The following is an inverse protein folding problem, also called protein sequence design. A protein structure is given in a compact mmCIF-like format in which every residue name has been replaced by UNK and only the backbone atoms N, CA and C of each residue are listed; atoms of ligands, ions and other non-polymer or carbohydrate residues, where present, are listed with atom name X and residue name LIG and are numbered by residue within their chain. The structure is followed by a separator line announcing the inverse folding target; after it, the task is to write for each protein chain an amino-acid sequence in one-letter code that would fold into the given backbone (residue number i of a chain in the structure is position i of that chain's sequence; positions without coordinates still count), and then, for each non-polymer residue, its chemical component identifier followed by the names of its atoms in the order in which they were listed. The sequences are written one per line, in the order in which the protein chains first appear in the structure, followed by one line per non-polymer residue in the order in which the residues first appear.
data_IF_506447279047
#
_entry.id   IF_506447279047
#
_cell.length_a   1.000
_cell.length_b   1.000
_cell.length_c   1.000
_cell.angle_alpha   90.00
_cell.angle_beta   90.00
_cell.angle_gamma   90.00
#
_symmetry.space_group_name_H-M   'P 1'
#
loop_
_entity.id
_entity.type
_entity.pdbx_description
1 polymer ?
#
# COMPACT_ATOMS: atom_id res chain seq x y z
N UNK A 1 -0.93 -14.89 27.06
CA UNK A 1 -1.57 -13.81 25.59
C UNK A 1 -0.60 -12.89 25.27
N UNK A 2 0.38 -12.65 24.53
CA UNK A 2 1.22 -11.59 24.39
C UNK A 2 0.32 -10.88 23.58
N UNK A 3 0.90 -9.46 24.31
CA UNK A 3 0.28 -8.25 23.53
C UNK A 3 0.44 -8.12 22.31
N UNK A 4 -0.59 -7.87 20.98
CA UNK A 4 -0.17 -7.68 19.32
C UNK A 4 1.07 -6.78 19.35
N UNK A 5 2.07 -7.53 18.43
CA UNK A 5 3.27 -6.38 18.22
C UNK A 5 2.45 -5.19 17.49
N UNK A 6 2.98 -4.13 18.17
CA UNK A 6 2.63 -2.78 17.35
C UNK A 6 3.34 -2.37 15.71
N UNK A 7 2.41 -1.84 15.32
CA UNK A 7 2.46 -1.73 13.72
C UNK A 7 2.81 0.22 13.91
N UNK A 8 3.42 0.58 13.07
CA UNK A 8 3.22 2.23 13.06
C UNK A 8 3.96 2.54 11.54
N UNK A 9 2.20 3.55 11.33
CA UNK A 9 3.48 3.58 9.77
C UNK A 9 3.24 5.46 9.45
N UNK A 10 3.93 5.59 8.83
CA UNK A 10 4.35 7.19 9.08
C UNK A 10 4.71 7.89 7.72
N UNK A 11 4.08 8.98 7.69
CA UNK A 11 4.74 9.27 5.42
C UNK A 11 5.66 10.57 5.78
N UNK A 12 6.73 10.70 4.64
CA UNK A 12 7.77 11.66 4.50
C UNK A 12 8.08 11.84 3.24
N UNK A 13 8.77 13.31 3.08
CA UNK A 13 8.52 13.53 1.97
C UNK A 13 10.60 12.93 1.44
N UNK A 14 11.13 12.69 0.56
CA UNK A 14 12.36 12.06 0.55
C UNK A 14 12.88 13.15 -0.31
N UNK A 15 13.33 14.24 0.62
CA UNK A 15 15.06 15.01 -0.17
C UNK A 15 15.95 14.41 -0.51
N UNK A 16 16.18 13.63 -0.54
CA UNK A 16 17.81 12.83 -0.41
C UNK A 16 17.19 12.75 -2.34
N UNK A 17 16.48 12.19 -2.97
CA UNK A 17 16.24 11.98 -3.98
C UNK A 17 16.00 13.39 -5.20
N UNK A 18 16.54 13.13 -6.62
CA UNK A 18 16.27 14.04 -7.40
C UNK A 18 14.71 14.82 -6.87
N UNK A 19 14.52 15.88 -6.85
CA UNK A 19 13.37 16.30 -7.47
C UNK A 19 12.82 16.60 -8.82
N UNK A 20 11.39 16.90 -8.79
CA UNK A 20 10.62 17.52 -9.73
C UNK A 20 10.74 18.80 -9.96
N UNK A 21 10.94 19.34 -10.85
CA UNK A 21 10.32 20.71 -11.81
C UNK A 21 9.19 20.75 -11.77
N UNK A 22 8.20 21.30 -10.37
CA UNK A 22 6.94 22.09 -11.39
C UNK A 22 6.34 23.07 -11.07
N UNK A 23 5.72 24.06 -12.06
CA UNK A 23 5.15 25.46 -11.80
C UNK A 23 6.43 25.97 -11.13
N UNK A 24 7.58 25.97 -11.23
CA UNK A 24 8.62 26.49 -10.51
C UNK A 24 9.00 26.22 -8.56
N UNK A 25 8.78 24.99 -8.78
CA UNK A 25 8.35 24.57 -7.25
C UNK A 25 9.39 23.19 -6.87
N UNK A 26 10.40 22.75 -6.52
CA UNK A 26 10.69 21.53 -6.22
C UNK A 26 9.84 20.15 -5.70
N UNK A 27 9.33 19.13 -6.54
CA UNK A 27 8.55 18.38 -5.87
C UNK A 27 9.57 16.88 -5.63
N UNK A 28 8.95 16.47 -4.49
CA UNK A 28 9.77 15.58 -4.14
C UNK A 28 9.17 14.06 -3.85
N UNK A 29 9.40 12.66 -4.41
CA UNK A 29 9.08 11.72 -3.67
C UNK A 29 8.29 11.18 -2.20
N UNK A 30 7.25 10.68 -1.89
CA UNK A 30 7.02 10.43 -1.25
C UNK A 30 7.04 9.10 -0.56
N UNK A 31 7.60 8.71 0.80
CA UNK A 31 7.39 7.28 1.20
C UNK A 31 6.55 7.52 2.31
N UNK A 32 5.74 6.21 2.49
CA UNK A 32 5.65 5.48 4.40
C UNK A 32 6.93 4.75 4.95
N UNK A 33 7.23 5.13 5.99
CA UNK A 33 8.21 4.50 7.06
C UNK A 33 7.21 3.40 7.60
N UNK A 34 7.28 2.34 7.60
CA UNK A 34 6.58 1.23 8.32
C UNK A 34 7.94 0.64 9.57
N UNK A 35 7.28 0.70 11.17
CA UNK A 35 8.31 0.22 12.03
C UNK A 35 7.19 -0.84 12.46
N UNK A 36 7.74 -2.10 12.86
CA UNK A 36 7.22 -3.24 13.10
C UNK A 36 8.57 -3.83 14.25
N UNK A 37 8.38 -4.19 15.43
CA UNK A 37 9.25 -5.03 16.53
C UNK A 37 10.71 -4.38 16.32
N UNK A 38 10.73 -3.26 16.47
CA UNK A 38 12.04 -2.37 16.54
C UNK A 38 12.88 -2.34 15.05
N UNK A 39 12.23 -2.94 14.31
CA UNK A 39 12.31 -3.00 12.01
C UNK A 39 11.68 -2.13 11.52
N UNK A 40 12.31 -1.10 10.73
CA UNK A 40 12.35 -0.21 9.89
C UNK A 40 12.34 0.14 8.55
N UNK A 41 11.38 -0.43 7.46
CA UNK A 41 11.64 0.04 6.24
C UNK A 41 10.47 1.22 5.72
N UNK A 42 11.10 1.32 4.40
CA UNK A 42 10.92 2.77 4.19
C UNK A 42 9.93 2.13 2.38
N UNK A 43 8.44 2.17 2.33
CA UNK A 43 7.59 1.65 1.15
C UNK A 43 7.60 3.05 0.15
N UNK A 44 7.64 2.93 -1.31
CA UNK A 44 6.84 4.38 -2.21
C UNK A 44 5.84 4.75 -1.87
N UNK A 45 4.83 5.14 -1.85
CA UNK A 45 3.58 6.05 -1.04
C UNK A 45 3.33 6.45 -2.52
N UNK A 46 1.97 6.40 -2.86
CA UNK A 46 1.59 6.91 -4.27
C UNK A 46 -0.14 7.27 -3.83
N UNK A 47 -0.62 8.34 -4.34
CA UNK A 47 -2.18 8.30 -4.09
C UNK A 47 -2.50 8.91 -5.71
N UNK A 48 -4.01 8.23 -5.37
CA UNK A 48 -4.94 8.32 -6.77
C UNK A 48 -4.58 9.86 -7.68
N UNK A 49 -4.38 10.72 -7.01
CA UNK A 49 -4.50 12.34 -7.14
C UNK A 49 -2.76 12.81 -7.54
N UNK A 50 -1.81 11.98 -6.98
CA UNK A 50 -0.73 12.56 -7.81
C UNK A 50 0.38 11.20 -7.46
N UNK A 51 1.43 11.29 -8.66
CA UNK A 51 2.26 10.42 -8.76
C UNK A 51 3.50 10.46 -7.39
N UNK A 52 2.95 10.46 -6.11
CA UNK A 52 3.64 10.39 -4.81
C UNK A 52 4.50 11.49 -5.29
N UNK A 53 4.86 12.38 -5.73
CA UNK A 53 5.56 13.28 -5.81
C UNK A 53 4.93 14.76 -4.93
N UNK A 54 5.59 15.41 -4.31
CA UNK A 54 4.51 16.49 -3.17
C UNK A 54 5.85 17.83 -3.30
N UNK A 55 5.30 18.95 -3.09
CA UNK A 55 5.96 20.32 -2.29
C UNK A 55 5.82 20.20 -1.06
N UNK A 56 6.91 20.73 -0.52
CA UNK A 56 6.84 20.75 1.00
C UNK A 56 5.47 21.19 1.78
N UNK A 57 4.63 22.44 1.25
CA UNK A 57 3.72 23.00 1.35
C UNK A 57 2.46 22.33 1.33
N UNK A 58 2.65 21.44 -0.21
CA UNK A 58 1.48 20.18 -0.67
C UNK A 58 1.95 18.91 0.36
N UNK A 59 2.67 18.56 0.83
CA UNK A 59 2.97 17.35 2.00
C UNK A 59 2.40 17.99 3.10
N UNK A 60 2.69 19.20 3.40
CA UNK A 60 2.17 19.24 5.48
C UNK A 60 0.89 19.75 5.08
N UNK A 61 -0.01 19.82 3.92
CA UNK A 61 -1.12 20.10 3.71
C UNK A 61 -2.11 18.41 4.05
N UNK A 62 -1.32 17.97 3.07
CA UNK A 62 -1.43 16.49 2.95
C UNK A 62 -1.70 16.01 4.06
N UNK A 63 -0.65 15.79 4.82
CA UNK A 63 -0.19 14.75 6.74
C UNK A 63 -1.23 15.98 7.56
N UNK A 64 -0.96 17.01 7.66
CA UNK A 64 -1.49 17.69 8.45
C UNK A 64 -3.13 17.75 8.25
N UNK A 65 -3.59 18.07 7.02
CA UNK A 65 -4.91 17.84 6.82
C UNK A 65 -5.24 16.84 6.26
N UNK A 66 -5.49 15.83 7.22
CA UNK A 66 -6.44 14.46 6.70
C UNK A 66 -7.96 15.03 6.54
N UNK A 67 -8.45 16.00 6.75
CA UNK A 67 -9.62 17.01 6.29
C UNK A 67 -10.08 16.39 4.87
N UNK A 68 -9.81 16.33 3.86
CA UNK A 68 -9.88 15.54 2.87
C UNK A 68 -10.92 14.10 2.86
N UNK A 69 -11.73 13.47 2.83
CA UNK A 69 -12.43 12.27 2.88
C UNK A 69 -11.60 11.37 2.09
N UNK A 70 -11.36 11.57 1.08
CA UNK A 70 -10.69 10.60 0.27
C UNK A 70 -9.27 10.38 0.37
N UNK A 71 -8.69 11.34 0.66
CA UNK A 71 -6.92 11.23 0.86
C UNK A 71 -6.98 9.90 2.11
N UNK A 72 -7.67 10.71 3.22
CA UNK A 72 -7.98 9.86 4.47
C UNK A 72 -8.28 8.54 4.30
N UNK A 73 -8.94 8.04 3.37
CA UNK A 73 -9.65 6.75 3.07
C UNK A 73 -8.17 6.40 2.39
N UNK A 74 -8.06 6.72 1.58
CA UNK A 74 -6.67 6.12 0.99
C UNK A 74 -5.39 5.99 1.77
N UNK A 75 -5.01 6.96 2.64
CA UNK A 75 -4.24 6.67 3.99
C UNK A 75 -4.48 5.24 4.92
N UNK A 76 -6.15 5.42 5.14
CA UNK A 76 -6.40 4.63 5.89
C UNK A 76 -6.34 2.93 5.15
N UNK A 77 -6.47 3.02 3.65
CA UNK A 77 -6.64 1.76 3.24
C UNK A 77 -5.13 1.20 3.02
N UNK A 78 -4.90 2.25 2.64
CA UNK A 78 -2.61 1.93 2.89
C UNK A 78 -2.31 1.39 3.58
N UNK A 79 -2.71 2.32 4.86
CA UNK A 79 -1.85 1.89 6.73
C UNK A 79 -2.94 0.51 7.15
N UNK A 80 -4.06 0.06 6.31
CA UNK A 80 -4.82 -1.18 6.68
C UNK A 80 -4.39 -2.88 5.74
N UNK A 81 -4.00 -1.78 4.46
CA UNK A 81 -3.02 -2.87 4.06
C UNK A 81 -1.77 -3.66 4.77
N UNK A 82 -0.93 -3.06 4.81
CA UNK A 82 0.41 -2.89 5.26
C UNK A 82 0.47 -3.43 6.54
N UNK A 83 -0.54 -3.40 7.28
CA UNK A 83 -0.94 -3.91 8.78
C UNK A 83 -1.38 -5.57 8.50
N UNK A 84 -2.24 -5.69 7.73
CA UNK A 84 -2.72 -7.15 7.01
C UNK A 84 -1.84 -7.92 6.85
N UNK A 85 -0.91 -7.36 5.76
CA UNK A 85 -0.04 -8.32 5.13
C UNK A 85 1.55 -8.41 5.91
N UNK A 86 2.01 -7.50 6.99
CA UNK A 86 2.90 -7.86 7.66
C UNK A 86 2.39 -8.83 9.07
N UNK A 87 1.27 -8.70 9.48
CA UNK A 87 0.79 -9.49 10.47
C UNK A 87 0.29 -10.94 9.66
N UNK A 88 -0.50 -11.17 8.63
CA UNK A 88 -0.27 -12.12 7.96
C UNK A 88 1.22 -12.93 7.87
N UNK A 89 2.23 -12.27 7.55
CA UNK A 89 3.58 -13.13 6.99
C UNK A 89 4.45 -13.22 8.56
N UNK A 90 3.90 -12.39 9.53
CA UNK A 90 4.85 -12.56 10.79
C UNK A 90 3.80 -14.44 11.30
N UNK A 91 2.48 -14.40 10.64
CA UNK A 91 1.91 -15.42 11.32
C UNK A 91 2.61 -16.75 10.81
N UNK A 92 3.23 -16.62 9.36
CA UNK A 92 3.91 -17.77 9.26
C UNK A 92 4.94 -17.95 9.62
N UNK A 93 5.99 -16.83 9.49
CA UNK A 93 7.41 -16.87 9.78
C UNK A 93 7.88 -16.22 11.22
N UNK A 94 6.94 -16.41 12.16
CA UNK A 94 6.75 -15.51 13.29
C UNK A 94 8.02 -14.63 13.36
N UNK A 95 9.23 -15.10 14.45
CA UNK A 95 10.54 -14.00 15.17
C UNK A 95 11.18 -14.39 13.58
N UNK A 96 11.12 -15.70 12.57
CA UNK A 96 11.73 -15.37 11.42
C UNK A 96 11.66 -13.97 10.84
N UNK A 97 10.21 -13.75 10.39
CA UNK A 97 9.91 -12.33 9.97
C UNK A 97 10.77 -11.26 9.76
N UNK A 98 11.22 -10.55 8.79
CA UNK A 98 11.35 -9.46 8.75
C UNK A 98 10.83 -8.59 7.81
N UNK A 99 11.28 -6.79 7.81
CA UNK A 99 10.62 -6.12 7.27
C UNK A 99 11.26 -5.85 5.73
N UNK A 100 12.18 -6.83 5.45
CA UNK A 100 13.12 -6.61 4.44
C UNK A 100 12.19 -7.20 3.15
N UNK A 101 12.14 -6.98 2.28
CA UNK A 101 11.60 -7.60 1.27
C UNK A 101 10.16 -7.21 0.96
N UNK A 102 9.55 -6.31 2.19
CA UNK A 102 8.37 -5.64 2.23
C UNK A 102 7.33 -5.37 1.04
N UNK A 103 8.38 -4.21 0.23
CA UNK A 103 7.85 -3.77 -1.19
C UNK A 103 7.90 -4.06 -2.34
N UNK A 104 8.97 -5.37 -2.37
CA UNK A 104 8.54 -6.47 -3.38
C UNK A 104 7.49 -7.64 -3.49
N UNK A 105 7.08 -7.66 -2.06
CA UNK A 105 5.83 -8.43 -1.80
C UNK A 105 4.69 -7.40 -1.63
N UNK A 106 4.58 -6.58 -1.26
CA UNK A 106 3.70 -5.02 -1.36
C UNK A 106 3.35 -5.24 -3.15
N UNK A 107 4.12 -5.07 -4.25
CA UNK A 107 4.17 -5.03 -5.49
C UNK A 107 3.39 -6.33 -5.91
N UNK A 108 3.76 -7.66 -5.34
CA UNK A 108 2.99 -8.70 -5.79
C UNK A 108 1.66 -9.14 -4.79
N UNK A 109 0.93 -8.50 -3.98
CA UNK A 109 0.01 -8.44 -3.18
C UNK A 109 -1.10 -7.65 -4.00
N UNK A 110 -0.65 -6.36 -4.58
CA UNK A 110 -1.36 -5.62 -5.02
C UNK A 110 -1.61 -6.48 -6.25
N UNK A 111 -0.61 -6.54 -7.08
CA UNK A 111 -0.71 -7.36 -8.67
C UNK A 111 -1.53 -8.69 -8.32
N UNK A 112 -1.04 -9.74 -7.04
CA UNK A 112 -2.13 -10.76 -6.85
C UNK A 112 -3.66 -10.64 -6.54
N UNK A 113 -3.76 -9.18 -5.66
CA UNK A 113 -5.01 -8.71 -5.62
C UNK A 113 -6.00 -8.52 -6.56
N UNK A 114 -4.89 -8.00 -7.32
CA UNK A 114 -6.55 -8.29 -9.19
C UNK A 114 -7.00 -9.50 -9.51
N UNK A 115 -5.55 -10.58 -9.30
CA UNK A 115 -5.67 -11.79 -9.84
C UNK A 115 -6.91 -12.56 -8.92
N UNK A 116 -6.94 -12.22 -7.56
CA UNK A 116 -7.78 -12.99 -6.45
C UNK A 116 -9.12 -12.26 -6.67
N UNK A 117 -9.07 -10.83 -6.92
CA UNK A 117 -10.41 -10.01 -7.28
C UNK A 117 -10.90 -10.36 -8.41
N UNK A 118 -9.94 -10.46 -9.44
CA UNK A 118 -10.29 -11.61 -10.97
C UNK A 118 -11.31 -12.96 -10.65
N UNK A 119 -10.44 -13.73 -10.21
CA UNK A 119 -11.12 -15.07 -9.52
C UNK A 119 -12.04 -15.08 -8.97
N UNK A 120 -12.30 -14.41 -7.63
CA UNK A 120 -13.59 -13.97 -7.14
C UNK A 120 -15.15 -13.46 -8.09
N UNK A 121 -14.61 -12.30 -8.83
CA UNK A 121 -15.50 -11.76 -9.80
C UNK A 121 -16.33 -12.91 -10.29
N UNK A 122 -14.96 -13.54 -11.28
CA UNK A 122 -15.16 -14.78 -12.01
C UNK A 122 -16.25 -16.00 -11.58
N UNK A 123 -15.50 -16.18 -9.94
CA UNK A 123 -16.91 -16.92 -9.78
C UNK A 123 -17.80 -16.21 -9.64
N UNK A 124 -17.84 -14.72 -9.19
CA UNK A 124 -19.52 -14.77 -8.69
C UNK A 124 -20.20 -14.75 -10.46
N UNK A 125 -19.29 -14.29 -11.03
CA UNK A 125 -20.26 -14.19 -12.51
C UNK A 125 -20.47 -15.34 -13.07
N UNK A 126 -19.59 -16.44 -13.04
CA UNK A 126 -20.11 -17.80 -13.13
C UNK A 126 -21.66 -18.11 -12.13
N UNK A 127 -21.58 -17.86 -10.91
CA UNK A 127 -22.45 -18.42 -10.27
C UNK A 127 -24.27 -17.63 -9.97
N UNK A 128 -23.76 -16.37 -10.92
CA UNK A 128 -25.07 -15.59 -11.20
C UNK A 128 -25.79 -15.38 -12.46
N UNK A 129 -24.67 -16.01 -13.67
CA UNK A 129 -25.29 -15.55 -14.92
C UNK A 129 -25.21 -17.15 -15.17
N UNK A 130 -25.26 -18.42 -15.11
CA UNK A 130 -25.34 -19.42 -15.04
C UNK A 130 -24.60 -19.89 -16.43
N UNK A 131 -22.83 -19.17 -16.88
CA UNK A 131 -22.65 -19.65 -17.92
C UNK A 131 -21.50 -20.88 -17.76
N UNK A 132 -22.61 -22.01 -18.11
CA UNK A 132 -20.97 -23.37 -18.45
C UNK A 132 -20.01 -23.02 -18.83
N UNK A 133 -19.08 -23.23 -18.70
CA UNK A 133 -18.27 -23.22 -19.52
C UNK A 133 -18.44 -23.88 -20.98
N UNK A 134 -17.69 -22.53 -21.94
CA UNK A 134 -17.60 -22.72 -23.55
C UNK A 134 -16.56 -23.37 -23.26
N UNK A 135 -16.32 -24.77 -23.55
CA UNK A 135 -14.65 -25.46 -24.13
C UNK A 135 -14.36 -24.48 -24.95
N UNK A 136 -12.96 -23.86 -24.64
CA UNK A 136 -11.91 -23.45 -26.00
C UNK A 136 -12.30 -24.38 -26.88
N UNK A 137 -12.14 -25.52 -26.86
CA UNK A 137 -11.65 -26.97 -27.64
C UNK A 137 -13.30 -27.85 -28.06
N UNK A 138 -14.40 -27.44 -28.32
CA UNK A 138 -15.34 -28.22 -28.45
C UNK A 138 -15.86 -27.25 -29.88
#
# INVERSE_FOLDING_TARGET
MDKPKKISISFYLNKQLKDRQFNGKSHYPVYARVLFNQMSNRLPFTTTFKFGFFSEEEFNSFVNHRTDPVIKAELKDFEQTIERIIRFEYGIQEEKFKLVGLKEKLISYQQNMLRELEIILNRLLISHLGIANIDPNG
#
